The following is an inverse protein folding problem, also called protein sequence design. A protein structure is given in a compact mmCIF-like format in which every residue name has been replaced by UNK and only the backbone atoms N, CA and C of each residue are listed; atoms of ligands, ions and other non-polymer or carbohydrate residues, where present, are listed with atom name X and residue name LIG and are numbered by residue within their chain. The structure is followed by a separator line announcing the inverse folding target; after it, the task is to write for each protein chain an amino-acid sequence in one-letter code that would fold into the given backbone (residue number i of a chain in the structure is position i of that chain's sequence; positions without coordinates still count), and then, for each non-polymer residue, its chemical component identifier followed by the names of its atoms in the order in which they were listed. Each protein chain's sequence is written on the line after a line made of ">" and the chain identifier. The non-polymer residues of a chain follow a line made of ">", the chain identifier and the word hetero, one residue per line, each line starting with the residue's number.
data_IF_689660386345
#
_entry.id   IF_689660386345
#
_cell.length_a   1.000
_cell.length_b   1.000
_cell.length_c   1.000
_cell.angle_alpha   90.00
_cell.angle_beta   90.00
_cell.angle_gamma   90.00
#
_symmetry.space_group_name_H-M   'P 1'
#
loop_
_entity.id
_entity.type
_entity.pdbx_description
1 polymer ?
#
# COMPACT_ATOMS: atom_id res chain seq x y z
N UNK A 1 32.36 -72.99 53.96
CA UNK A 1 31.23 -74.45 53.40
C UNK A 1 30.24 -73.28 53.55
N UNK A 2 28.80 -73.52 52.57
CA UNK A 2 27.90 -72.57 52.86
C UNK A 2 27.48 -71.59 52.45
N UNK A 3 27.49 -70.61 51.17
CA UNK A 3 26.06 -70.09 51.17
C UNK A 3 24.70 -70.74 51.34
N UNK A 4 23.41 -70.17 51.22
CA UNK A 4 23.04 -68.36 51.12
C UNK A 4 22.09 -68.51 51.72
N UNK A 5 21.19 -67.23 52.27
CA UNK A 5 19.59 -66.81 51.58
C UNK A 5 19.50 -65.69 51.18
N UNK A 6 19.07 -65.26 50.30
CA UNK A 6 17.97 -64.38 50.04
C UNK A 6 16.75 -63.44 50.62
N UNK A 7 16.18 -62.50 50.88
CA UNK A 7 15.13 -62.00 51.20
C UNK A 7 15.34 -60.55 50.85
N UNK A 8 14.14 -60.01 49.33
CA UNK A 8 14.31 -59.22 49.12
C UNK A 8 13.61 -57.48 49.33
N UNK A 9 14.21 -56.82 48.59
CA UNK A 9 13.91 -55.31 49.21
C UNK A 9 12.18 -54.78 49.01
N UNK A 10 11.56 -54.79 49.79
CA UNK A 10 10.24 -54.19 49.38
C UNK A 10 10.36 -52.19 49.81
N UNK A 11 9.50 -52.00 48.42
CA UNK A 11 9.27 -50.49 48.48
C UNK A 11 8.15 -50.50 49.00
N UNK A 12 8.05 -49.37 50.03
CA UNK A 12 6.83 -48.45 50.85
C UNK A 12 6.45 -47.04 51.46
N UNK A 13 6.85 -46.12 51.11
CA UNK A 13 6.08 -44.79 51.25
C UNK A 13 6.19 -44.89 52.94
N UNK A 14 6.79 -43.52 53.07
CA UNK A 14 6.41 -42.41 54.06
C UNK A 14 7.28 -41.43 53.77
N UNK A 15 7.08 -40.02 52.77
CA UNK A 15 5.88 -39.52 52.84
C UNK A 15 6.60 -37.47 53.92
N UNK A 16 6.23 -36.79 53.65
CA UNK A 16 6.21 -35.57 53.84
C UNK A 16 7.02 -34.52 54.89
N UNK A 17 7.83 -34.00 54.14
CA UNK A 17 8.88 -33.17 54.91
C UNK A 17 9.97 -32.32 54.06
N UNK A 18 9.45 -32.32 52.56
CA UNK A 18 10.56 -31.20 52.12
C UNK A 18 9.87 -30.78 50.45
N UNK A 19 8.47 -31.03 50.56
CA UNK A 19 8.05 -29.92 49.57
C UNK A 19 7.27 -29.16 49.62
N UNK A 20 7.71 -28.02 50.75
CA UNK A 20 7.62 -26.84 51.09
C UNK A 20 8.02 -25.39 51.06
N UNK A 21 8.95 -24.97 50.26
CA UNK A 21 9.94 -24.05 50.06
C UNK A 21 10.04 -24.07 48.64
N UNK A 22 9.82 -24.62 47.94
CA UNK A 22 10.17 -24.24 46.11
C UNK A 22 8.90 -23.10 45.73
N UNK A 23 7.68 -23.35 46.16
CA UNK A 23 6.84 -22.46 45.74
C UNK A 23 6.51 -21.40 46.78
N UNK A 24 7.04 -20.74 47.47
CA UNK A 24 7.34 -19.11 48.14
C UNK A 24 8.62 -18.67 47.80
N UNK A 25 9.24 -19.25 46.99
CA UNK A 25 10.71 -18.53 46.38
C UNK A 25 10.31 -18.02 44.57
N UNK A 26 10.03 -19.04 44.16
CA UNK A 26 8.70 -19.02 42.80
C UNK A 26 7.72 -17.80 42.97
N UNK A 27 7.14 -17.65 43.82
CA UNK A 27 5.81 -16.74 44.48
C UNK A 27 6.65 -14.94 44.77
N UNK A 28 7.80 -14.70 44.19
CA UNK A 28 8.07 -13.49 44.68
C UNK A 28 9.00 -12.78 43.35
N UNK A 29 8.80 -13.53 42.59
CA UNK A 29 9.54 -12.69 40.63
C UNK A 29 8.58 -13.37 39.69
N UNK A 30 7.14 -12.86 40.02
CA UNK A 30 6.53 -12.64 39.59
C UNK A 30 5.19 -11.53 39.80
N UNK A 31 5.66 -10.42 40.11
CA UNK A 31 5.19 -9.39 40.43
C UNK A 31 6.35 -8.83 38.50
N UNK A 32 6.27 -9.06 37.53
CA UNK A 32 6.31 -8.60 36.59
C UNK A 32 5.45 -7.15 36.82
N UNK A 33 6.85 -6.09 37.03
CA UNK A 33 6.40 -4.52 37.06
C UNK A 33 5.78 -4.40 35.72
N UNK A 34 4.41 -4.08 35.74
CA UNK A 34 3.81 -3.46 34.50
C UNK A 34 4.55 -2.22 34.41
N UNK A 35 5.29 -2.19 33.19
CA UNK A 35 5.85 -1.20 32.72
C UNK A 35 3.68 -0.03 32.51
N UNK A 36 4.04 0.85 32.56
CA UNK A 36 3.10 1.39 31.94
C UNK A 36 2.68 1.44 31.18
N UNK A 37 1.87 0.66 30.40
CA UNK A 37 1.83 1.04 29.02
C UNK A 37 1.61 2.54 28.76
N UNK A 38 2.50 3.10 27.84
CA UNK A 38 2.28 4.33 27.73
C UNK A 38 0.97 4.52 26.92
N UNK A 39 -0.24 5.13 27.49
CA UNK A 39 -1.60 5.25 27.36
C UNK A 39 -1.67 7.26 26.37
N UNK A 40 -2.08 7.06 25.28
CA UNK A 40 -2.37 8.35 24.19
C UNK A 40 -3.45 8.57 25.17
N UNK A 41 -3.70 8.76 26.31
CA UNK A 41 -5.36 9.51 26.46
C UNK A 41 -5.77 10.70 26.46
N UNK A 42 -6.78 11.61 27.46
CA UNK A 42 -6.73 12.67 26.93
C UNK A 42 -6.39 13.50 26.39
N UNK A 43 -6.23 15.10 26.38
CA UNK A 43 -5.70 15.95 25.25
C UNK A 43 -4.38 15.80 25.27
N UNK A 44 -4.06 16.05 23.38
CA UNK A 44 -2.32 16.20 23.62
C UNK A 44 -1.97 17.30 24.57
N UNK A 45 -0.32 17.25 24.69
CA UNK A 45 0.56 18.66 24.72
C UNK A 45 1.40 18.57 24.04
N UNK A 46 1.48 18.06 22.90
CA UNK A 46 2.78 18.51 21.91
C UNK A 46 4.01 17.73 22.15
N UNK A 47 4.05 17.18 23.08
CA UNK A 47 5.66 16.56 23.72
C UNK A 47 5.44 14.85 23.39
N UNK A 48 3.72 14.19 23.02
CA UNK A 48 4.27 12.92 22.72
C UNK A 48 4.63 12.87 21.26
N UNK A 49 5.18 11.33 21.59
CA UNK A 49 5.75 10.16 20.92
C UNK A 49 5.12 9.26 20.14
N UNK A 50 3.80 9.45 19.87
CA UNK A 50 3.31 8.33 19.58
C UNK A 50 4.08 6.93 18.42
N UNK A 51 4.38 5.94 18.72
CA UNK A 51 4.81 5.09 17.69
C UNK A 51 4.19 4.88 16.49
N UNK A 52 4.84 4.39 15.82
CA UNK A 52 3.84 3.77 14.52
C UNK A 52 4.00 2.13 14.79
N UNK A 53 2.25 1.77 14.96
CA UNK A 53 2.04 -0.14 14.50
C UNK A 53 2.87 -0.69 13.51
N UNK A 54 2.69 0.04 12.48
CA UNK A 54 2.89 -0.69 11.64
C UNK A 54 3.32 0.59 10.24
N UNK A 55 4.27 0.73 9.78
CA UNK A 55 5.29 2.00 9.34
C UNK A 55 4.58 1.73 7.59
N UNK A 56 4.53 0.31 7.66
CA UNK A 56 4.03 0.55 5.62
C UNK A 56 2.46 0.39 5.76
N UNK A 57 2.20 0.46 6.93
CA UNK A 57 0.45 0.41 6.73
C UNK A 57 0.13 1.84 6.56
N UNK A 58 1.16 2.72 7.28
CA UNK A 58 0.87 4.35 7.33
C UNK A 58 1.51 4.96 5.81
N UNK A 59 2.64 4.11 5.69
CA UNK A 59 3.35 4.55 3.82
C UNK A 59 2.49 4.50 2.97
N UNK A 60 1.84 2.97 2.88
CA UNK A 60 0.48 2.86 1.91
C UNK A 60 -1.21 3.81 1.72
N UNK A 61 -1.33 4.28 3.37
CA UNK A 61 -2.56 5.33 3.29
C UNK A 61 -2.30 6.91 2.29
N UNK A 62 -0.87 6.93 2.50
CA UNK A 62 -0.51 8.12 2.08
C UNK A 62 -0.24 8.06 0.59
N UNK A 63 0.81 6.45 0.48
CA UNK A 63 1.06 6.58 -1.52
C UNK A 63 -0.62 6.60 -2.35
N UNK A 64 -1.21 5.69 -1.48
CA UNK A 64 -2.76 5.18 -2.10
C UNK A 64 -3.81 6.88 -2.57
N UNK A 65 -3.45 7.72 -1.24
CA UNK A 65 -4.02 9.12 -1.15
C UNK A 65 -4.09 9.84 -2.49
N UNK A 66 -2.30 9.85 -2.89
CA UNK A 66 -1.53 10.11 -3.62
C UNK A 66 -2.11 10.22 -4.83
N UNK A 67 -2.01 8.48 -4.89
CA UNK A 67 -2.61 7.77 -6.37
C UNK A 67 -3.97 8.16 -7.00
N UNK A 68 -4.85 8.19 -5.60
CA UNK A 68 -6.35 9.05 -6.15
C UNK A 68 -6.11 10.73 -6.63
N UNK A 69 -5.29 10.73 -6.00
CA UNK A 69 -5.80 12.61 -6.70
C UNK A 69 -4.59 12.86 -7.96
N UNK A 70 -3.55 11.86 -8.41
CA UNK A 70 -2.65 11.74 -10.13
C UNK A 70 -3.78 11.62 -10.83
N UNK A 71 -4.69 10.54 -10.22
CA UNK A 71 -5.56 9.97 -10.79
C UNK A 71 -7.00 11.03 -11.36
N UNK A 72 -6.78 12.26 -11.03
CA UNK A 72 -7.86 13.57 -10.39
C UNK A 72 -7.40 14.60 -11.12
N UNK A 73 -5.23 14.77 -11.33
CA UNK A 73 -5.18 15.63 -11.68
C UNK A 73 -4.80 16.54 -11.06
N UNK A 74 -4.50 16.19 -9.67
CA UNK A 74 -4.65 16.99 -8.18
C UNK A 74 -3.38 17.05 -8.13
N UNK A 75 -2.77 17.56 -7.45
CA UNK A 75 -1.61 18.13 -6.86
C UNK A 75 -0.97 17.01 -5.68
N UNK A 76 -0.38 16.16 -5.47
CA UNK A 76 0.03 15.13 -4.36
C UNK A 76 0.39 15.85 -3.06
N UNK A 77 0.24 15.18 -1.79
CA UNK A 77 -0.14 15.83 -1.00
C UNK A 77 1.32 16.00 0.05
N UNK A 78 2.35 16.44 0.46
CA UNK A 78 3.56 16.26 1.55
C UNK A 78 3.35 15.18 2.45
N UNK A 79 3.93 14.06 2.58
CA UNK A 79 3.69 13.82 4.06
C UNK A 79 4.48 14.59 5.22
N UNK A 80 3.87 14.64 6.39
CA UNK A 80 4.60 15.40 7.70
C UNK A 80 4.25 14.85 8.82
N UNK A 81 5.50 14.52 9.60
CA UNK A 81 5.35 14.03 10.80
C UNK A 81 4.80 14.18 11.81
N UNK A 82 4.39 15.29 12.11
CA UNK A 82 3.85 15.98 13.09
C UNK A 82 2.25 16.03 12.73
N UNK A 83 1.88 15.86 11.13
CA UNK A 83 0.40 15.07 11.44
C UNK A 83 0.62 13.49 11.32
N UNK A 84 1.35 13.20 11.26
CA UNK A 84 1.24 11.49 11.88
C UNK A 84 1.46 11.51 13.54
N UNK A 85 2.45 12.18 14.17
CA UNK A 85 1.89 12.30 15.24
C UNK A 85 0.39 12.74 15.90
N UNK A 86 0.00 12.94 15.45
CA UNK A 86 -1.50 13.65 15.46
C UNK A 86 -2.27 12.85 14.76
N UNK A 87 -2.10 12.15 14.26
CA UNK A 87 -3.00 11.03 13.65
C UNK A 87 -2.81 9.82 14.46
N UNK A 88 -1.57 9.46 14.61
CA UNK A 88 -0.99 7.93 15.44
C UNK A 88 -1.67 8.06 17.34
N UNK A 89 -1.53 9.24 17.51
CA UNK A 89 -2.14 9.67 18.56
C UNK A 89 -3.60 9.39 19.16
N UNK A 90 -4.54 10.05 18.12
CA UNK A 90 -5.65 10.08 17.82
C UNK A 90 -6.50 8.32 17.66
N UNK A 91 -5.50 7.43 16.36
CA UNK A 91 -5.85 6.29 16.40
C UNK A 91 -5.79 5.53 17.86
N UNK A 92 -4.84 5.54 18.26
CA UNK A 92 -4.42 4.91 19.43
C UNK A 92 -5.34 5.37 20.92
N UNK A 93 -6.07 6.75 21.11
CA UNK A 93 -6.71 6.73 21.83
C UNK A 93 -8.00 6.15 21.44
N UNK A 94 -8.29 6.38 19.90
CA UNK A 94 -9.62 5.97 19.88
C UNK A 94 -9.50 3.86 20.24
N UNK A 95 -8.72 3.47 19.52
CA UNK A 95 -8.06 1.75 20.33
C UNK A 95 -8.22 2.02 21.61
N UNK A 96 -7.79 2.65 22.61
CA UNK A 96 -7.55 2.60 24.20
C UNK A 96 -8.52 2.49 24.95
N UNK A 97 -9.24 3.30 24.73
CA UNK A 97 -11.18 3.96 24.89
C UNK A 97 -12.25 3.26 24.54
N UNK A 98 -12.12 2.54 23.12
CA UNK A 98 -13.03 1.51 22.93
C UNK A 98 -13.88 2.23 21.71
N UNK A 99 -13.98 3.12 21.59
CA UNK A 99 -14.84 4.64 21.02
C UNK A 99 -15.79 3.63 20.16
N UNK A 100 -17.20 3.74 20.25
CA UNK A 100 -18.40 3.73 19.68
C UNK A 100 -18.45 4.19 18.08
N UNK A 101 -19.48 3.36 17.79
CA UNK A 101 -19.51 4.21 16.48
C UNK A 101 -21.01 5.14 16.67
N UNK A 102 -21.83 6.02 15.70
CA UNK A 102 -23.29 6.62 16.16
C UNK A 102 -24.02 5.64 16.67
N UNK A 103 -24.43 4.51 16.07
CA UNK A 103 -25.23 3.45 16.31
C UNK A 103 -25.18 3.15 17.73
N UNK A 104 -24.64 3.19 17.92
CA UNK A 104 -24.18 3.01 19.60
C UNK A 104 -24.32 3.97 20.24
N UNK A 105 -23.70 5.18 20.06
CA UNK A 105 -23.90 6.51 20.52
C UNK A 105 -24.12 7.66 19.81
N UNK A 106 -25.65 8.10 19.54
CA UNK A 106 -25.94 9.02 19.17
C UNK A 106 -25.58 10.78 19.44
N UNK A 107 -25.55 11.48 18.53
CA UNK A 107 -24.35 12.23 18.73
C UNK A 107 -22.91 12.63 19.17
N UNK A 108 -22.02 11.17 19.32
CA UNK A 108 -20.84 11.36 19.46
C UNK A 108 -20.00 11.51 18.16
N UNK A 109 -19.14 12.65 18.37
CA UNK A 109 -18.15 12.75 17.77
C UNK A 109 -16.67 12.54 17.82
N UNK A 110 -16.28 10.84 17.16
CA UNK A 110 -15.04 10.40 17.33
C UNK A 110 -14.00 10.99 16.66
N UNK A 111 -14.02 12.12 15.90
CA UNK A 111 -12.84 13.12 16.01
C UNK A 111 -12.51 13.91 16.98
N UNK A 112 -13.05 14.18 18.05
CA UNK A 112 -13.08 15.17 19.35
C UNK A 112 -11.78 13.62 19.93
N UNK A 113 -11.35 14.14 20.39
CA UNK A 113 -10.78 13.39 21.80
C UNK A 113 -11.75 13.44 23.20
N UNK A 114 -11.71 12.08 23.62
CA UNK A 114 -12.68 11.75 24.66
C UNK A 114 -12.22 10.69 26.18
N UNK A 115 -11.92 10.84 27.27
CA UNK A 115 -11.34 9.99 28.00
C UNK A 115 -12.71 8.73 28.66
N UNK A 116 -12.34 7.68 28.74
CA UNK A 116 -13.57 6.89 29.47
C UNK A 116 -13.62 7.33 31.34
N UNK A 117 -14.68 8.13 31.67
CA UNK A 117 -14.40 8.29 33.16
C UNK A 117 -15.98 7.44 32.95
N UNK A 118 -15.93 6.75 34.34
CA UNK A 118 -16.80 6.03 35.35
C UNK A 118 -17.80 4.87 34.28
N UNK A 119 -16.90 4.21 32.68
CA UNK A 119 -17.90 3.87 31.66
C UNK A 119 -18.34 4.65 30.83
N UNK A 120 -18.35 6.03 30.77
CA UNK A 120 -18.94 6.81 29.90
C UNK A 120 -17.30 7.43 29.09
N UNK A 121 -18.04 7.99 27.52
CA UNK A 121 -16.73 8.57 26.82
C UNK A 121 -17.16 9.71 26.97
N UNK A 122 -16.29 11.32 27.77
CA UNK A 122 -16.25 12.39 28.16
C UNK A 122 -15.24 13.67 27.36
N UNK A 123 -15.65 14.04 26.16
CA UNK A 123 -15.14 14.61 25.50
C UNK A 123 -14.01 15.02 26.28
N UNK A 124 -12.40 15.58 25.77
CA UNK A 124 -11.88 16.51 26.55
C UNK A 124 -11.01 17.33 25.67
N UNK A 125 -10.82 17.78 24.61
CA UNK A 125 -10.73 18.40 23.62
C UNK A 125 -10.91 18.05 22.14
N UNK A 126 -11.45 19.01 21.50
CA UNK A 126 -11.92 19.27 19.71
C UNK A 126 -10.55 18.45 19.08
N UNK A 127 -10.80 17.98 18.11
CA UNK A 127 -9.98 17.62 17.01
C UNK A 127 -8.58 18.27 16.60
N UNK A 128 -9.18 19.94 16.26
CA UNK A 128 -8.32 20.55 16.03
C UNK A 128 -7.27 20.89 17.25
N UNK A 129 -8.03 21.23 18.93
CA UNK A 129 -7.10 21.63 19.84
C UNK A 129 -6.19 20.27 19.89
N UNK A 130 -6.52 18.75 19.41
CA UNK A 130 -5.28 17.48 19.07
C UNK A 130 -4.41 18.24 18.55
N UNK A 131 -4.71 18.73 17.13
CA UNK A 131 -3.90 18.49 16.18
C UNK A 131 -2.95 19.58 15.78
N UNK A 132 -3.49 20.99 16.55
CA UNK A 132 -2.55 22.22 16.88
C UNK A 132 -1.10 22.13 17.80
N UNK A 133 -1.33 21.25 18.57
CA UNK A 133 -0.20 20.75 19.68
C UNK A 133 0.77 20.28 18.85
N UNK A 134 0.45 19.19 17.67
CA UNK A 134 1.70 19.23 16.66
C UNK A 134 2.07 19.90 15.80
N UNK A 135 1.26 19.72 15.03
CA UNK A 135 1.17 20.36 13.99
C UNK A 135 1.05 22.19 13.98
N UNK A 136 1.87 22.94 12.81
CA UNK A 136 1.54 24.31 13.05
C UNK A 136 1.12 24.97 11.99
N UNK A 137 -0.65 24.74 11.57
CA UNK A 137 -1.17 24.81 10.20
C UNK A 137 -2.10 25.40 10.94
N UNK A 138 -3.14 25.84 9.91
CA UNK A 138 -3.74 26.66 10.22
C UNK A 138 -5.41 26.24 9.70
N UNK A 139 -5.38 25.43 8.84
CA UNK A 139 -6.45 24.54 8.06
C UNK A 139 -5.83 23.19 8.32
N UNK A 140 -7.20 22.11 8.69
CA UNK A 140 -6.70 20.66 9.44
C UNK A 140 -8.35 20.38 8.40
N UNK A 141 -7.91 18.79 8.03
CA UNK A 141 -8.87 17.86 7.96
C UNK A 141 -8.74 16.35 8.86
N UNK A 142 -9.67 16.02 8.97
CA UNK A 142 -9.10 14.16 9.25
C UNK A 142 -10.07 13.64 8.93
N UNK A 143 -9.64 12.04 8.29
CA UNK A 143 -10.47 11.19 8.12
C UNK A 143 -10.51 9.72 8.84
N UNK A 144 -11.11 9.69 9.52
CA UNK A 144 -11.11 8.19 10.23
C UNK A 144 -11.94 6.88 9.91
N UNK A 145 -11.10 5.45 10.11
CA UNK A 145 -11.81 4.35 9.57
C UNK A 145 -11.74 3.04 10.72
N UNK A 146 -12.99 2.46 10.92
CA UNK A 146 -12.60 1.13 12.27
C UNK A 146 -12.91 0.29 11.35
N UNK A 147 -12.04 -1.06 11.90
CA UNK A 147 -12.50 -2.73 11.30
C UNK A 147 -12.12 -2.99 10.19
N UNK A 148 -11.46 -2.00 9.49
CA UNK A 148 -11.08 -2.51 7.78
C UNK A 148 -9.23 -2.57 8.06
N UNK A 149 -9.61 -4.15 8.10
CA UNK A 149 -7.99 -5.04 8.02
C UNK A 149 -6.81 -4.59 7.30
N UNK A 150 -6.60 -3.64 5.77
CA UNK A 150 -6.18 -3.27 5.45
C UNK A 150 -6.42 -1.77 4.89
N UNK A 151 -4.73 -1.58 4.63
CA UNK A 151 -4.89 0.46 4.37
C UNK A 151 -6.16 0.36 3.12
N UNK A 152 -5.54 0.04 2.18
CA UNK A 152 -6.55 -0.32 0.63
C UNK A 152 -8.09 -0.11 0.93
N UNK A 153 -8.16 -1.07 1.91
CA UNK A 153 -9.66 -1.17 2.16
C UNK A 153 -10.39 -0.08 3.29
N UNK A 154 -9.33 0.93 3.87
CA UNK A 154 -9.86 2.03 4.68
C UNK A 154 -9.78 3.13 3.75
N UNK A 155 -8.63 3.12 3.11
CA UNK A 155 -8.87 4.11 1.66
C UNK A 155 -10.09 3.93 0.80
N UNK A 156 -10.51 2.81 0.47
CA UNK A 156 -11.94 2.51 -0.19
C UNK A 156 -12.74 2.76 0.47
N UNK A 157 -13.00 2.78 2.04
CA UNK A 157 -13.87 3.48 3.00
C UNK A 157 -14.12 5.05 2.85
N UNK A 158 -13.14 5.44 2.83
CA UNK A 158 -12.85 6.70 2.59
C UNK A 158 -13.49 7.36 1.04
N UNK A 159 -13.15 7.19 0.39
CA UNK A 159 -13.16 7.20 -0.86
C UNK A 159 -15.23 7.23 -1.33
N UNK A 160 -15.66 5.67 -0.49
CA UNK A 160 -16.84 5.96 -0.63
C UNK A 160 -17.65 6.71 -0.11
N UNK A 161 -17.19 7.84 0.66
CA UNK A 161 -18.03 8.06 1.66
C UNK A 161 -17.75 10.04 1.35
N UNK A 162 -18.79 10.13 1.03
CA UNK A 162 -18.53 12.00 0.39
C UNK A 162 -17.32 13.13 1.20
N UNK A 163 -17.68 12.64 2.34
CA UNK A 163 -17.21 13.48 3.36
C UNK A 163 -15.72 13.24 3.26
N UNK A 164 -15.22 12.17 3.57
CA UNK A 164 -13.79 11.81 3.61
C UNK A 164 -13.01 11.93 2.43
N UNK A 165 -13.80 11.80 0.98
CA UNK A 165 -13.45 11.64 -0.16
C UNK A 165 -13.15 13.75 -0.59
N UNK A 166 -14.15 14.20 -0.29
CA UNK A 166 -13.69 15.73 -0.10
C UNK A 166 -12.68 15.96 0.93
N UNK A 167 -12.34 15.49 1.61
CA UNK A 167 -11.25 16.31 2.30
C UNK A 167 -9.88 15.37 1.62
N UNK A 168 -9.99 14.42 1.44
CA UNK A 168 -8.60 13.54 0.34
C UNK A 168 -8.65 14.44 -0.96
N UNK A 169 -9.79 14.77 -1.71
CA UNK A 169 -9.11 15.83 -2.72
C UNK A 169 -9.22 17.23 -2.41
N UNK A 170 -9.47 17.37 -1.40
CA UNK A 170 -9.59 18.88 -1.22
C UNK A 170 -7.79 19.62 -2.11
N UNK A 171 -8.12 20.42 -2.46
CA UNK A 171 -6.84 21.52 -2.87
C UNK A 171 -6.05 22.09 -1.58
N UNK A 172 -7.33 22.69 -0.38
CA UNK A 172 -6.93 23.09 0.47
C UNK A 172 -5.30 22.98 1.23
N UNK A 173 -5.69 21.38 1.37
CA UNK A 173 -4.77 20.84 1.92
C UNK A 173 -3.03 20.57 1.08
N UNK A 174 -1.72 20.81 1.63
CA UNK A 174 -0.56 20.35 1.44
C UNK A 174 0.13 19.13 1.68
N UNK A 175 -0.50 19.17 2.76
CA UNK A 175 0.07 17.92 3.78
C UNK A 175 -0.35 16.92 4.13
N UNK A 176 -0.19 15.48 4.78
CA UNK A 176 -1.29 14.36 5.05
C UNK A 176 -0.34 13.85 6.29
N UNK A 177 -0.97 13.53 7.45
CA UNK A 177 -0.38 12.49 8.06
C UNK A 177 -1.19 11.21 7.94
N UNK A 178 -1.02 10.25 9.00
CA UNK A 178 -1.48 8.79 9.40
C UNK A 178 -1.08 8.29 10.52
N UNK A 179 -1.77 7.49 11.10
CA UNK A 179 -1.92 6.65 12.19
C UNK A 179 -2.88 5.37 12.09
N UNK A 180 -2.18 4.46 12.68
CA UNK A 180 -2.47 3.17 12.79
C UNK A 180 -2.47 2.85 14.07
N UNK A 181 -3.47 1.94 15.07
CA UNK A 181 -3.54 1.23 16.06
C UNK A 181 -4.02 0.07 15.49
N UNK A 182 -3.67 -0.86 16.65
CA UNK A 182 -4.23 -1.98 16.39
C UNK A 182 -4.34 -2.49 17.91
N UNK A 183 -5.84 -3.00 18.14
CA UNK A 183 -6.27 -3.19 19.87
C UNK A 183 -6.98 -4.65 19.90
N UNK A 184 -6.52 -5.75 20.08
CA UNK A 184 -7.31 -6.80 20.30
C UNK A 184 -8.55 -7.08 21.02
N UNK A 185 -8.43 -6.31 22.17
CA UNK A 185 -9.83 -6.19 22.91
C UNK A 185 -10.66 -5.01 23.02
N UNK A 186 -10.38 -4.18 21.94
CA UNK A 186 -11.38 -3.28 21.25
C UNK A 186 -12.14 -4.11 20.28
N UNK A 187 -13.35 -3.62 20.21
CA UNK A 187 -14.72 -4.06 19.49
C UNK A 187 -14.03 -4.15 17.70
N UNK A 188 -13.48 -3.27 17.45
CA UNK A 188 -13.03 -2.62 16.26
C UNK A 188 -11.73 -3.49 15.65
N UNK A 189 -10.80 -3.56 16.14
CA UNK A 189 -9.24 -4.37 16.40
C UNK A 189 -8.70 -3.31 15.70
N UNK A 190 -8.92 -3.01 14.87
CA UNK A 190 -7.96 -1.91 13.65
C UNK A 190 -8.71 -0.13 13.52
N UNK A 191 -8.04 0.57 14.04
CA UNK A 191 -8.34 2.04 14.33
C UNK A 191 -7.16 2.51 12.70
N UNK A 192 -7.73 3.54 12.15
CA UNK A 192 -7.60 4.76 11.31
C UNK A 192 -7.63 5.58 11.51
N UNK A 193 -6.52 6.76 11.05
CA UNK A 193 -6.74 8.42 11.40
C UNK A 193 -5.83 8.76 10.25
N UNK A 194 -6.23 9.68 9.25
CA UNK A 194 -5.72 10.09 8.64
C UNK A 194 -5.81 11.96 8.90
N UNK A 195 -5.27 12.21 8.94
CA UNK A 195 -4.64 13.94 8.83
C UNK A 195 -4.06 14.64 8.09
N UNK A 196 -5.03 15.97 7.70
CA UNK A 196 -4.43 16.53 6.35
C UNK A 196 -4.29 17.98 7.05
N UNK A 197 -3.21 18.80 5.99
CA UNK A 197 -3.34 20.52 6.60
C UNK A 197 -2.39 20.89 6.08
N UNK A 198 -2.03 22.05 6.06
CA UNK A 198 -1.63 23.20 5.75
C UNK A 198 -0.73 24.28 6.21
N UNK A 199 0.61 24.52 6.19
CA UNK A 199 1.81 25.07 7.04
C UNK A 199 1.30 26.55 6.14
N UNK A 200 1.14 27.66 6.64
CA UNK A 200 1.53 29.28 6.01
C UNK A 200 3.20 29.37 5.75
N UNK A 201 3.24 29.64 4.33
CA UNK A 201 4.72 30.19 3.86
C UNK A 201 5.51 29.00 3.62
N UNK A 202 4.84 27.42 3.85
CA UNK A 202 5.75 26.29 3.65
C UNK A 202 5.11 25.98 2.45
N UNK A 203 6.31 25.36 1.15
CA UNK A 203 6.00 25.47 -0.01
C UNK A 203 6.86 23.83 -0.27
N UNK A 204 5.27 22.64 -0.31
CA UNK A 204 6.56 20.81 -0.35
C UNK A 204 7.08 20.87 -1.71
N UNK A 205 7.85 19.94 -1.42
CA UNK A 205 8.68 19.37 -2.88
C UNK A 205 8.01 17.81 -2.34
N UNK A 206 7.38 17.81 -3.58
CA UNK A 206 7.38 16.10 -3.27
C UNK A 206 7.89 14.93 -4.70
N UNK A 207 8.54 14.11 -3.96
CA UNK A 207 9.05 12.83 -5.08
C UNK A 207 8.39 11.73 -5.09
N UNK A 208 8.54 11.88 -6.74
CA UNK A 208 7.19 10.40 -6.78
C UNK A 208 6.15 10.08 -6.05
N UNK A 209 4.74 11.67 -6.16
CA UNK A 209 3.76 11.01 -5.17
C UNK A 209 3.97 10.66 -3.71
N UNK A 210 5.12 11.10 -3.19
CA UNK A 210 5.37 10.50 -1.72
C UNK A 210 5.68 8.82 -1.75
N UNK A 211 5.87 8.59 -3.01
CA UNK A 211 6.24 7.32 -2.51
C UNK A 211 7.52 6.31 -1.67
N UNK A 212 7.81 6.06 -0.88
CA UNK A 212 9.00 5.31 0.27
C UNK A 212 10.17 5.51 -0.53
N UNK A 213 9.80 4.46 -1.52
CA UNK A 213 11.31 4.18 -2.13
C UNK A 213 11.10 4.01 -3.83
N UNK A 214 12.39 3.75 -4.83
CA UNK A 214 12.19 4.28 -5.71
C UNK A 214 13.13 3.18 -6.79
N UNK A 215 13.17 2.31 -7.46
CA UNK A 215 14.81 1.51 -8.52
C UNK A 215 15.21 3.08 -9.75
N UNK A 216 14.67 4.07 -10.27
CA UNK A 216 14.91 4.83 -10.77
C UNK A 216 15.66 5.92 -10.01
N UNK A 217 16.93 6.18 -10.44
CA UNK A 217 17.52 7.07 -10.11
C UNK A 217 17.21 8.79 -10.92
N UNK A 218 16.08 8.45 -11.88
CA UNK A 218 15.21 9.63 -12.31
C UNK A 218 13.97 9.47 -12.19
N UNK A 219 13.18 10.36 -11.33
CA UNK A 219 12.54 10.72 -10.31
C UNK A 219 11.45 12.35 -11.16
N UNK A 220 9.80 12.02 -10.36
CA UNK A 220 9.19 12.82 -11.11
C UNK A 220 9.08 13.86 -9.85
N UNK A 221 9.09 15.08 -9.94
CA UNK A 221 9.17 15.95 -8.98
C UNK A 221 7.74 16.94 -9.05
N UNK A 222 6.92 17.42 -7.81
CA UNK A 222 5.65 18.34 -7.43
C UNK A 222 6.89 19.29 -6.83
N UNK A 223 6.23 20.21 -7.40
CA UNK A 223 6.92 21.68 -6.84
C UNK A 223 5.80 22.39 -6.06
N UNK A 224 5.22 22.54 -4.73
CA UNK A 224 4.32 24.00 -4.98
C UNK A 224 4.62 25.45 -4.81
N UNK A 225 3.93 26.36 -5.30
CA UNK A 225 4.31 27.88 -5.40
C UNK A 225 4.19 27.98 -6.67
N UNK A 226 3.38 28.09 -7.91
CA UNK A 226 3.42 28.23 -8.47
C UNK A 226 3.16 29.95 -8.70
N UNK A 227 2.39 30.39 -8.00
CA UNK A 227 1.61 31.84 -7.67
C UNK A 227 2.44 32.40 -7.18
N UNK A 228 3.39 32.15 -5.80
CA UNK A 228 4.74 32.52 -5.67
C UNK A 228 5.62 32.81 -5.82
N UNK A 229 5.98 32.36 -6.73
CA UNK A 229 7.74 31.99 -6.95
C UNK A 229 7.86 32.49 -8.71
N UNK A 230 8.80 32.75 -9.01
CA UNK A 230 9.24 32.75 -10.00
C UNK A 230 10.38 32.38 -11.07
N UNK A 231 11.18 31.75 -9.90
CA UNK A 231 12.63 30.84 -9.83
C UNK A 231 12.62 30.17 -9.07
N UNK A 232 13.43 29.02 -10.17
CA UNK A 232 13.81 27.95 -8.86
C UNK A 232 15.44 27.49 -9.37
N UNK A 233 15.95 26.84 -8.34
CA UNK A 233 17.07 25.96 -8.13
C UNK A 233 17.07 24.50 -7.41
N UNK A 234 17.46 23.38 -8.00
CA UNK A 234 17.26 22.19 -7.72
C UNK A 234 19.38 22.05 -6.62
N UNK A 235 18.96 21.59 -5.96
CA UNK A 235 20.05 20.44 -5.44
C UNK A 235 20.24 19.19 -5.26
N UNK A 236 20.99 18.08 -5.22
CA UNK A 236 21.01 16.68 -4.45
C UNK A 236 21.61 16.84 -2.95
N UNK A 237 21.30 15.97 -2.09
CA UNK A 237 22.18 15.62 -0.64
C UNK A 237 23.05 16.67 -0.60
N UNK A 238 22.71 17.89 -0.32
CA UNK A 238 23.22 18.99 0.44
C UNK A 238 24.65 19.63 -0.77
N UNK A 239 24.82 18.87 -2.03
CA UNK A 239 25.56 19.47 -2.63
C UNK A 239 25.52 20.91 -3.85
N UNK A 240 25.72 20.99 -4.91
CA UNK A 240 25.93 22.43 -5.29
C UNK A 240 24.30 22.48 -5.96
N UNK A 241 24.46 23.77 -6.02
CA UNK A 241 23.23 24.41 -6.49
C UNK A 241 23.24 24.40 -8.38
N UNK A 242 22.14 23.75 -8.70
CA UNK A 242 21.76 24.48 -10.28
C UNK A 242 21.89 25.72 -10.84
N UNK A 243 22.13 26.04 -11.69
CA UNK A 243 21.49 28.09 -12.18
C UNK A 243 20.09 27.93 -11.64
N UNK A 244 20.14 29.20 -11.74
CA UNK A 244 18.13 29.51 -11.50
C UNK A 244 17.98 29.08 -12.83
N UNK A 245 16.91 28.68 -12.33
CA UNK A 245 15.92 28.72 -13.59
C UNK A 245 14.53 28.99 -14.09
N UNK A 246 13.27 29.21 -14.69
CA UNK A 246 11.82 29.82 -14.51
C UNK A 246 11.67 28.66 -13.53
N UNK A 247 10.39 28.77 -12.44
CA UNK A 247 9.66 28.10 -12.01
C UNK A 247 8.99 27.47 -12.54
N UNK A 248 9.25 25.94 -12.09
CA UNK A 248 8.34 24.94 -12.86
C UNK A 248 7.47 24.04 -11.39
N UNK A 249 6.24 23.84 -11.64
CA UNK A 249 5.39 23.14 -10.66
C UNK A 249 5.74 21.61 -10.83
N UNK A 250 6.06 21.01 -12.10
CA UNK A 250 6.32 19.35 -12.36
C UNK A 250 7.85 19.41 -13.32
N UNK A 251 8.56 18.58 -13.14
CA UNK A 251 9.86 18.26 -14.07
C UNK A 251 10.21 17.12 -13.05
N UNK A 252 10.98 16.52 -14.35
CA UNK A 252 11.73 14.91 -13.52
C UNK A 252 13.04 15.63 -13.21
N UNK A 253 13.25 15.05 -12.55
CA UNK A 253 15.20 15.25 -11.84
C UNK A 253 16.35 13.84 -11.54
N UNK A 254 17.09 14.09 -11.99
CA UNK A 254 18.10 13.06 -11.52
C UNK A 254 18.78 12.89 -10.14
N UNK A 255 18.61 12.15 -9.52
CA UNK A 255 19.49 11.82 -8.31
C UNK A 255 21.36 11.16 -8.45
N UNK A 256 21.74 10.94 -7.45
CA UNK A 256 22.49 10.59 -7.35
C UNK A 256 22.40 9.09 -7.78
N UNK A 257 23.49 8.15 -8.20
CA UNK A 257 23.16 6.98 -7.90
C UNK A 257 23.37 5.94 -7.45
N UNK A 258 23.78 6.34 -6.54
CA UNK A 258 24.77 5.38 -5.43
C UNK A 258 22.99 4.88 -4.40
N UNK A 259 23.09 3.64 -4.12
CA UNK A 259 21.93 3.67 -3.12
C UNK A 259 21.58 4.15 -2.10
N UNK A 260 20.99 4.02 -1.82
CA UNK A 260 20.78 4.87 0.07
C UNK A 260 19.33 5.78 0.06
N UNK A 261 18.94 6.60 0.82
CA UNK A 261 18.56 7.79 1.16
C UNK A 261 18.76 8.69 0.47
N UNK A 262 18.42 9.83 -0.70
CA UNK A 262 18.33 10.68 -1.69
C UNK A 262 17.51 11.89 -0.98
N UNK A 263 18.09 13.20 -0.94
CA UNK A 263 17.03 14.33 -0.96
C UNK A 263 17.29 15.31 -1.76
N UNK A 264 16.49 15.73 -2.48
CA UNK A 264 16.08 16.56 -3.04
C UNK A 264 16.06 18.00 -2.77
N UNK A 265 16.54 19.38 -2.79
CA UNK A 265 16.13 20.16 -1.87
C UNK A 265 15.94 21.45 -3.00
N UNK A 266 14.81 22.22 -2.97
CA UNK A 266 14.53 23.71 -4.33
C UNK A 266 14.79 24.51 -3.11
N UNK A 267 15.28 25.30 -3.80
CA UNK A 267 15.13 26.82 -3.33
C UNK A 267 14.53 27.53 -4.42
N UNK A 268 13.74 28.50 -4.15
CA UNK A 268 12.65 29.42 -5.02
C UNK A 268 12.81 30.64 -4.60
N UNK A 269 12.51 31.81 -5.69
CA UNK A 269 12.81 32.95 -5.37
C UNK A 269 11.78 33.82 -6.64
N UNK A 270 11.69 35.07 -5.88
CA UNK A 270 10.99 36.24 -6.06
C UNK A 270 11.53 37.16 -6.24
N UNK A 271 12.47 38.20 -7.12
CA UNK A 271 13.07 39.08 -6.48
C UNK A 271 14.42 38.78 -5.47
N UNK A 272 14.27 39.65 -4.70
CA UNK A 272 15.14 38.95 -3.66
C UNK A 272 14.68 38.06 -1.91
N UNK A 273 13.33 37.61 -2.17
CA UNK A 273 12.33 37.06 -1.87
C UNK A 273 12.99 35.67 -1.55
N UNK A 274 13.42 34.91 -0.76
CA UNK A 274 14.07 33.31 -1.13
C UNK A 274 12.98 31.95 0.15
N UNK A 275 12.67 31.19 -0.15
CA UNK A 275 12.55 30.17 0.33
C UNK A 275 13.08 29.10 0.29
N UNK A 276 13.11 27.74 0.99
CA UNK A 276 13.43 26.48 0.53
C UNK A 276 12.21 25.52 1.02
N UNK A 277 12.66 24.26 0.18
CA UNK A 277 12.11 22.68 0.70
C UNK A 277 12.61 21.94 0.24
N UNK A 278 12.25 20.74 1.22
CA UNK A 278 13.34 19.40 0.34
C UNK A 278 12.26 18.29 0.74
N UNK A 279 12.36 17.24 -0.22
CA UNK A 279 12.08 15.96 0.29
C UNK A 279 13.31 14.77 -0.20
N UNK A 280 12.74 13.73 0.66
CA UNK A 280 13.85 12.43 0.57
C UNK A 280 13.09 11.23 -0.15
N UNK A 281 13.77 10.49 -0.73
CA UNK A 281 13.60 9.02 -1.24
C UNK A 281 14.45 8.21 -1.00
N UNK A 282 14.08 6.61 -0.74
CA UNK A 282 15.09 5.82 -0.40
C UNK A 282 15.24 5.13 -2.31
N UNK A 283 16.59 5.27 -2.93
CA UNK A 283 16.79 4.48 -3.98
C UNK A 283 17.43 3.20 -3.59
N UNK A 284 16.42 2.70 -4.13
CA UNK A 284 17.35 1.00 -3.73
C UNK A 284 18.61 0.86 -5.36
N UNK A 285 19.46 0.26 -4.63
CA UNK A 285 20.16 0.18 -5.50
C UNK A 285 19.91 -1.46 -6.57
N UNK A 286 19.66 -1.25 -7.78
CA UNK A 286 19.99 -2.54 -8.32
C UNK A 286 20.90 -2.83 -8.21
N UNK A 287 21.40 -3.99 -7.70
CA UNK A 287 22.69 -4.55 -8.06
C UNK A 287 22.95 -5.00 -9.50
N UNK A 288 23.99 -4.41 -10.26
CA UNK A 288 24.22 -4.76 -11.65
C UNK A 288 24.66 -6.38 -11.47
N UNK A 289 24.13 -7.25 -12.33
CA UNK A 289 24.00 -8.85 -12.35
C UNK A 289 25.75 -8.68 -12.40
N UNK A 290 26.59 -9.30 -11.18
CA UNK A 290 27.46 -9.17 -11.11
C UNK A 290 27.78 -10.81 -11.98
N UNK A 291 28.42 -10.00 -13.46
CA UNK A 291 29.05 -10.81 -14.42
C UNK A 291 30.73 -10.53 -13.82
N UNK A 292 30.82 -11.95 -12.91
CA UNK A 292 32.11 -12.07 -12.81
C UNK A 292 32.69 -13.00 -13.83
N UNK A 293 33.80 -12.29 -14.60
CA UNK A 293 34.45 -12.97 -15.76
C UNK A 293 35.74 -14.03 -14.29
N UNK A 294 35.07 -15.17 -14.85
CA UNK A 294 35.88 -16.52 -13.94
C UNK A 294 36.87 -16.21 -15.42
N UNK A 295 38.20 -16.15 -14.42
CA UNK A 295 39.55 -16.00 -15.09
C UNK A 295 39.75 -17.24 -14.93
N UNK A 296 40.40 -18.23 -15.76
CA UNK A 296 41.49 -19.25 -16.23
C UNK A 296 42.14 -18.98 -16.94
N UNK A 297 43.64 -19.34 -17.16
CA UNK A 297 45.02 -18.94 -18.14
C UNK A 297 44.41 -20.54 -18.81
N UNK A 298 44.89 -20.11 -20.49
CA UNK A 298 46.52 -20.41 -21.02
C UNK A 298 46.35 -20.28 -22.98
N UNK A 299 47.80 -19.28 -22.82
CA UNK A 299 48.38 -19.42 -24.24
C UNK A 299 47.70 -19.09 -25.40
N UNK A 300 48.06 -17.87 -25.77
CA UNK A 300 48.98 -17.25 -27.13
C UNK A 300 49.76 -18.15 -27.52
N UNK A 301 49.80 -17.85 -29.26
CA UNK A 301 50.00 -16.93 -29.60
C UNK A 301 49.50 -16.28 -31.61
N UNK A 302 49.03 -15.01 -31.98
CA UNK A 302 48.81 -14.43 -33.02
C UNK A 302 49.32 -15.20 -34.13
N UNK A 303 49.18 -14.58 -35.07
CA UNK A 303 49.34 -13.69 -35.86
C UNK A 303 48.62 -12.93 -37.19
N UNK A 304 47.57 -11.66 -37.29
CA UNK A 304 47.61 -10.55 -37.84
C UNK A 304 47.51 -10.97 -39.76
N UNK A 305 46.49 -10.41 -40.01
CA UNK A 305 46.47 -9.12 -41.27
C UNK A 305 45.10 -8.98 -41.80
N UNK A 306 44.74 -7.97 -41.82
CA UNK A 306 43.72 -7.38 -42.96
C UNK A 306 43.93 -6.91 -44.36
N UNK A 307 43.32 -6.65 -45.01
CA UNK A 307 41.97 -6.64 -45.66
C UNK A 307 41.54 -6.75 -46.89
N UNK A 308 40.10 -6.60 -47.05
CA UNK A 308 39.71 -6.48 -48.55
C UNK A 308 39.44 -7.20 -49.86
N UNK A 309 38.08 -7.70 -50.48
CA UNK A 309 37.31 -7.22 -51.39
C UNK A 309 36.33 -7.98 -52.00
N UNK A 310 34.95 -7.05 -51.81
CA UNK A 310 34.08 -7.84 -52.79
C UNK A 310 34.38 -7.54 -54.31
N UNK A 311 33.87 -7.89 -55.72
CA UNK A 311 32.12 -8.56 -55.59
C UNK A 311 32.20 -10.26 -56.40
N UNK A 312 30.87 -10.55 -56.90
CA UNK A 312 30.70 -10.73 -58.23
C UNK A 312 29.31 -11.93 -58.98
N UNK A 313 28.33 -11.98 -58.25
CA UNK A 313 27.39 -12.76 -59.04
C UNK A 313 27.46 -12.67 -60.70
N UNK A 314 27.44 -13.87 -61.15
CA UNK A 314 25.62 -14.38 -61.02
C UNK A 314 25.43 -16.35 -61.36
N UNK A 315 24.21 -16.24 -61.16
CA UNK A 315 23.40 -17.16 -62.42
C UNK A 315 23.33 -18.99 -62.31
N UNK A 316 22.18 -19.27 -61.75
CA UNK A 316 20.96 -20.26 -62.42
C UNK A 316 21.43 -21.97 -62.41
N UNK A 317 20.44 -22.04 -61.33
CA UNK A 317 19.58 -22.89 -61.73
C UNK A 317 19.80 -24.89 -61.54
N UNK A 318 19.34 -25.78 -61.08
CA UNK A 318 18.22 -26.35 -60.96
C UNK A 318 17.86 -27.63 -59.97
N UNK A 319 16.90 -27.39 -59.68
CA UNK A 319 16.44 -28.72 -59.23
C UNK A 319 16.63 -30.11 -60.03
N UNK A 320 15.69 -31.18 -58.95
CA UNK A 320 15.66 -32.26 -57.84
C UNK A 320 15.45 -33.50 -57.94
N UNK A 321 15.75 -34.00 -56.77
CA UNK A 321 15.26 -35.44 -56.35
C UNK A 321 15.26 -35.89 -55.05
N UNK A 322 14.39 -35.93 -53.94
CA UNK A 322 14.33 -37.00 -53.21
C UNK A 322 13.84 -38.66 -53.59
N UNK A 323 13.19 -39.52 -53.12
CA UNK A 323 13.44 -39.59 -51.58
C UNK A 323 14.07 -40.89 -51.41
N UNK A 324 14.51 -41.14 -50.16
CA UNK A 324 13.55 -42.26 -49.01
C UNK A 324 14.85 -42.99 -47.84
N UNK A 325 13.72 -42.53 -46.65
CA UNK A 325 13.55 -43.75 -45.45
C UNK A 325 14.99 -44.34 -44.79
N UNK A 326 15.30 -44.38 -43.74
CA UNK A 326 15.90 -45.43 -43.19
C UNK A 326 15.15 -46.28 -42.07
N UNK A 327 15.04 -47.59 -41.92
CA UNK A 327 14.86 -48.06 -40.72
C UNK A 327 15.46 -48.15 -39.97
N UNK A 328 15.16 -48.45 -38.08
CA UNK A 328 15.74 -48.66 -37.05
C UNK A 328 16.29 -49.70 -36.63
N UNK A 329 16.82 -50.69 -35.85
CA UNK A 329 16.60 -50.08 -34.21
C UNK A 329 17.97 -50.16 -33.23
N UNK A 330 17.62 -49.60 -32.05
CA UNK A 330 17.70 -50.31 -30.58
C UNK A 330 18.99 -50.11 -29.84
N UNK A 331 18.43 -49.31 -29.36
CA UNK A 331 19.51 -48.69 -27.53
C UNK A 331 20.81 -49.60 -26.86
N UNK A 332 21.47 -48.93 -26.23
CA UNK A 332 21.73 -49.03 -24.92
C UNK A 332 22.49 -48.26 -24.41
N UNK A 333 21.90 -47.60 -23.31
CA UNK A 333 22.22 -46.27 -22.32
C UNK A 333 23.01 -46.26 -21.28
N UNK A 334 24.73 -45.17 -21.53
CA UNK A 334 24.79 -44.48 -20.08
C UNK A 334 24.95 -43.08 -20.47
N UNK A 335 24.61 -42.14 -18.98
CA UNK A 335 23.75 -40.88 -18.51
C UNK A 335 23.79 -39.98 -19.11
N UNK A 336 23.44 -39.24 -19.37
CA UNK A 336 22.63 -37.66 -19.84
C UNK A 336 22.83 -36.86 -18.65
N UNK A 337 24.03 -35.65 -18.77
CA UNK A 337 23.93 -34.37 -17.62
C UNK A 337 22.95 -34.24 -17.13
N UNK A 338 22.40 -33.70 -16.12
CA UNK A 338 21.41 -33.04 -15.17
C UNK A 338 21.60 -31.56 -15.98
N UNK A 339 20.04 -31.13 -16.74
CA UNK A 339 20.35 -30.04 -17.15
C UNK A 339 19.74 -29.06 -16.07
N UNK A 340 20.56 -28.01 -16.12
CA UNK A 340 20.12 -26.62 -15.68
C UNK A 340 19.05 -26.18 -15.12
N UNK A 341 18.66 -25.88 -13.67
CA UNK A 341 17.14 -25.37 -13.49
C UNK A 341 16.84 -23.86 -14.04
N UNK A 342 15.80 -24.14 -14.68
CA UNK A 342 15.60 -22.87 -15.37
C UNK A 342 15.19 -22.05 -14.44
N UNK A 343 15.50 -20.39 -14.45
CA UNK A 343 15.09 -19.78 -13.41
C UNK A 343 13.65 -19.24 -13.57
N UNK A 344 12.67 -20.03 -12.66
CA UNK A 344 11.36 -19.67 -12.69
C UNK A 344 11.12 -18.02 -12.25
N UNK A 345 10.38 -17.60 -13.15
CA UNK A 345 10.15 -16.35 -13.58
C UNK A 345 8.97 -16.51 -11.72
N UNK A 346 9.13 -15.77 -10.90
CA UNK A 346 7.52 -15.38 -9.40
C UNK A 346 6.60 -15.31 -10.51
N UNK A 347 5.89 -15.89 -10.58
CA UNK A 347 4.15 -15.89 -11.07
C UNK A 347 3.80 -14.77 -10.57
N UNK A 348 3.54 -13.67 -11.47
CA UNK A 348 2.54 -12.98 -10.95
C UNK A 348 1.51 -12.75 -10.08
N UNK A 349 1.23 -12.06 -9.23
CA UNK A 349 0.07 -11.94 -8.24
C UNK A 349 -1.16 -11.90 -8.70
N UNK A 350 -2.43 -12.17 -8.49
CA UNK A 350 -3.31 -12.11 -9.12
C UNK A 350 -4.13 -10.42 -8.96
N UNK A 351 -5.00 -9.97 -9.78
CA UNK A 351 -5.21 -8.62 -9.41
C UNK A 351 -6.59 -7.91 -10.35
N UNK A 352 -6.83 -7.47 -9.31
CA UNK A 352 -8.42 -6.85 -10.35
C UNK A 352 -8.24 -5.23 -10.63
N UNK A 353 -8.92 -4.98 -11.46
CA UNK A 353 -8.82 -3.39 -12.45
C UNK A 353 -9.52 -3.20 -12.67
N UNK A 354 -10.39 -2.12 -12.86
CA UNK A 354 -11.58 -1.12 -13.30
C UNK A 354 -10.98 0.00 -14.48
N UNK A 355 -12.11 0.15 -15.24
CA UNK A 355 -11.89 1.29 -16.25
C UNK A 355 -11.98 2.30 -15.54
N UNK A 356 -13.20 2.39 -14.44
CA UNK A 356 -13.09 3.81 -13.93
C UNK A 356 -13.36 3.00 -12.40
N UNK A 357 -13.05 3.79 -11.16
CA UNK A 357 -13.12 4.05 -9.88
C UNK A 357 -14.21 4.55 -9.27
N UNK A 358 -15.00 5.62 -10.03
CA UNK A 358 -15.90 6.67 -10.07
C UNK A 358 -16.97 6.24 -11.16
N UNK A 359 -17.96 6.88 -11.02
CA UNK A 359 -19.39 7.36 -12.44
C UNK A 359 -20.23 7.56 -11.43
N UNK A 360 -21.31 7.72 -12.06
CA UNK A 360 -22.46 8.17 -11.87
C UNK A 360 -23.17 6.66 -12.18
N UNK A 361 -24.45 6.59 -11.49
CA UNK A 361 -25.39 5.30 -11.99
C UNK A 361 -25.58 5.15 -12.81
N UNK A 362 -26.12 4.33 -13.64
CA UNK A 362 -26.14 4.27 -15.23
C UNK A 362 -24.80 4.19 -15.88
N UNK A 363 -23.55 4.17 -15.28
CA UNK A 363 -22.17 4.24 -15.61
C UNK A 363 -22.39 2.46 -16.49
N UNK A 364 -21.08 2.46 -17.32
CA UNK A 364 -20.70 0.91 -17.59
C UNK A 364 -18.95 1.09 -17.07
N UNK A 365 -18.31 0.29 -16.16
CA UNK A 365 -17.43 0.00 -16.02
C UNK A 365 -16.94 -1.87 -16.15
N UNK A 366 -15.88 -1.64 -16.90
CA UNK A 366 -14.74 -2.62 -17.32
C UNK A 366 -14.16 -3.57 -16.28
N UNK A 367 -14.20 -4.40 -16.04
CA UNK A 367 -13.25 -4.77 -15.11
C UNK A 367 -12.67 -6.03 -15.48
N UNK A 368 -11.66 -6.22 -15.04
CA UNK A 368 -10.00 -7.00 -15.45
C UNK A 368 -9.55 -8.01 -14.43
N UNK A 369 -10.00 -9.04 -14.36
CA UNK A 369 -8.95 -10.04 -13.56
C UNK A 369 -7.68 -10.40 -13.91
N UNK A 370 -6.38 -10.28 -13.86
CA UNK A 370 -5.62 -10.88 -14.33
C UNK A 370 -4.50 -11.54 -13.21
N UNK A 371 -3.58 -12.88 -13.80
CA UNK A 371 -3.06 -13.80 -12.95
C UNK A 371 -3.85 -14.80 -11.97
N UNK A 372 -5.03 -15.02 -12.87
CA UNK A 372 -6.00 -16.10 -11.95
C UNK A 372 -5.51 -17.45 -11.85
N UNK A 373 -5.55 -18.42 -11.36
CA UNK A 373 -5.54 -19.56 -11.78
C UNK A 373 -6.42 -19.86 -13.29
N UNK A 374 -5.69 -20.22 -14.27
CA UNK A 374 -5.67 -20.52 -15.77
C UNK A 374 -6.88 -21.36 -16.01
N UNK A 375 -8.10 -21.43 -16.56
CA UNK A 375 -8.93 -22.32 -16.91
C UNK A 375 -10.32 -22.36 -15.50
N UNK A 376 -10.04 -21.89 -14.64
CA UNK A 376 -11.11 -21.34 -13.52
C UNK A 376 -12.18 -21.19 -13.55
N UNK A 377 -13.05 -21.24 -12.59
CA UNK A 377 -14.90 -20.83 -12.21
C UNK A 377 -14.15 -19.72 -11.64
N UNK A 378 -14.73 -18.53 -11.61
CA UNK A 378 -14.75 -17.32 -10.94
C UNK A 378 -16.27 -16.20 -10.66
N UNK A 379 -16.50 -16.36 -9.37
CA UNK A 379 -17.84 -16.05 -8.98
C UNK A 379 -17.15 -14.80 -8.76
N UNK A 380 -17.94 -13.78 -9.26
CA UNK A 380 -18.13 -12.24 -8.86
C UNK A 380 -19.05 -12.20 -8.07
N UNK A 381 -18.75 -11.30 -7.45
CA UNK A 381 -19.34 -10.67 -6.13
C UNK A 381 -19.50 -9.31 -5.81
N UNK A 382 -20.60 -8.43 -6.05
CA UNK A 382 -20.31 -6.88 -5.64
C UNK A 382 -21.07 -6.65 -4.28
N UNK A 383 -20.73 -6.04 -3.26
CA UNK A 383 -20.42 -6.23 -2.17
C UNK A 383 -21.19 -7.46 -1.19
N UNK A 384 -20.29 -8.60 -1.22
CA UNK A 384 -20.25 -9.68 -1.01
C UNK A 384 -21.18 -10.39 -1.80
N UNK A 385 -22.22 -10.11 -2.45
CA UNK A 385 -23.73 -10.50 -3.24
C UNK A 385 -22.81 -11.16 -4.43
N UNK A 386 -22.83 -12.70 -4.04
CA UNK A 386 -22.68 -12.98 -6.01
C UNK A 386 -23.51 -12.78 -7.10
N UNK A 387 -23.41 -11.58 -7.92
CA UNK A 387 -23.66 -11.91 -9.30
C UNK A 387 -23.77 -12.25 -10.60
N UNK A 388 -22.63 -13.06 -11.03
CA UNK A 388 -21.95 -13.98 -11.85
C UNK A 388 -21.24 -14.63 -11.59
N UNK A 389 -21.34 -15.28 -12.50
CA UNK A 389 -19.89 -16.69 -12.13
C UNK A 389 -19.53 -16.61 -14.19
N UNK A 390 -18.46 -16.40 -14.31
CA UNK A 390 -17.57 -16.66 -15.43
C UNK A 390 -16.56 -17.75 -15.16
N UNK A 391 -15.44 -17.73 -15.91
CA UNK A 391 -14.29 -18.27 -16.28
C UNK A 391 -13.30 -18.05 -16.89
N UNK A 392 -11.60 -17.94 -15.96
CA UNK A 392 -10.81 -17.39 -16.60
C UNK A 392 -10.53 -18.27 -18.16
N UNK A 393 -9.40 -17.24 -18.99
CA UNK A 393 -9.36 -18.13 -19.85
C UNK A 393 -8.09 -18.80 -19.67
N UNK A 394 -6.87 -19.39 -20.75
CA UNK A 394 -5.97 -20.48 -20.32
C UNK A 394 -4.57 -19.25 -19.94
N UNK A 395 -4.49 -18.04 -19.52
CA UNK A 395 -3.31 -16.95 -19.56
C UNK A 395 -3.70 -16.26 -17.99
N UNK A 396 -5.23 -17.11 -16.95
CA UNK A 396 -5.86 -16.51 -16.31
C UNK A 396 -6.48 -15.43 -16.62
N UNK A 397 -6.71 -15.07 -17.27
CA UNK A 397 -7.85 -13.68 -17.61
C UNK A 397 -8.85 -13.84 -17.95
N UNK A 398 -9.82 -12.65 -17.21
CA UNK A 398 -11.37 -12.56 -17.06
C UNK A 398 -11.51 -11.14 -17.46
N UNK A 399 -12.82 -10.64 -18.45
CA UNK A 399 -12.94 -9.14 -18.54
C UNK A 399 -14.25 -9.50 -18.58
N UNK A 400 -15.22 -8.40 -17.95
CA UNK A 400 -16.67 -8.32 -17.90
C UNK A 400 -16.49 -6.71 -17.71
N UNK A 401 -18.09 -6.04 -18.13
CA UNK A 401 -18.76 -5.18 -18.03
C UNK A 401 -20.15 -4.95 -16.77
N UNK A 402 -19.82 -4.34 -16.47
CA UNK A 402 -20.98 -4.33 -14.57
C UNK A 402 -21.77 -2.87 -15.88
N UNK A 403 -22.76 -3.30 -15.73
CA UNK A 403 -23.95 -2.19 -15.97
C UNK A 403 -24.75 -1.62 -14.92
N UNK A 404 -24.17 -0.49 -14.21
CA UNK A 404 -24.54 0.43 -13.13
C UNK A 404 -26.13 1.01 -13.37
N UNK A 405 -26.95 0.57 -14.20
CA UNK A 405 -28.30 1.44 -14.55
C UNK A 405 -29.00 1.15 -13.21
N UNK A 406 -29.49 -0.26 -12.97
CA UNK A 406 -29.93 -0.58 -11.69
C UNK A 406 -29.35 -0.66 -10.42
N UNK A 407 -28.22 0.07 -10.34
CA UNK A 407 -27.21 0.43 -9.05
C UNK A 407 -27.72 2.03 -8.25
N UNK A 408 -27.45 1.79 -7.30
CA UNK A 408 -27.90 3.26 -6.53
C UNK A 408 -26.30 3.83 -6.33
N UNK A 409 -26.23 5.16 -5.77
CA UNK A 409 -25.56 6.29 -5.21
C UNK A 409 -24.76 5.32 -4.17
N UNK A 410 -23.68 5.16 -4.35
CA UNK A 410 -23.08 4.56 -3.28
C UNK A 410 -22.00 3.29 -3.44
N UNK A 411 -21.21 2.82 -2.09
CA UNK A 411 -19.63 2.14 -2.63
C UNK A 411 -19.67 0.66 -2.95
N UNK A 412 -19.08 0.42 -4.08
CA UNK A 412 -19.14 -1.15 -4.31
C UNK A 412 -17.78 -1.75 -4.27
N UNK A 413 -17.69 -2.77 -3.82
CA UNK A 413 -16.75 -3.77 -4.12
C UNK A 413 -16.52 -4.69 -5.02
N UNK A 414 -16.26 -4.66 -6.22
CA UNK A 414 -16.13 -5.75 -6.86
C UNK A 414 -15.27 -6.93 -6.34
N UNK A 415 -15.78 -8.51 -6.17
CA UNK A 415 -14.42 -9.48 -5.81
C UNK A 415 -14.97 -10.14 -6.44
N UNK A 416 -13.58 -11.00 -7.20
CA UNK A 416 -13.62 -11.99 -8.06
C UNK A 416 -12.60 -13.15 -6.77
N UNK A 417 -13.58 -14.03 -6.91
CA UNK A 417 -13.50 -15.65 -6.39
C UNK A 417 -13.38 -16.80 -6.94
N UNK A 418 -12.23 -17.27 -6.58
CA UNK A 418 -11.80 -18.69 -7.17
C UNK A 418 -11.54 -19.36 -6.25
N UNK A 419 -12.05 -20.97 -6.68
CA UNK A 419 -11.30 -22.36 -5.49
C UNK A 419 -10.10 -22.85 -6.14
N UNK A 420 -8.85 -22.75 -5.42
CA UNK A 420 -7.77 -23.41 -5.60
C UNK A 420 -7.89 -24.37 -4.65
N UNK A 421 -7.36 -26.01 -4.53
CA UNK A 421 -6.84 -26.72 -3.79
C UNK A 421 -7.72 -27.13 -2.64
N UNK A 422 -8.82 -26.25 -2.71
CA UNK A 422 -9.80 -26.32 -1.06
C UNK A 422 -9.24 -24.94 -0.31
N UNK A 423 -8.86 -24.17 -1.35
CA UNK A 423 -8.64 -22.51 -0.23
C UNK A 423 -9.44 -21.56 -1.65
N UNK A 424 -10.32 -20.46 -1.01
CA UNK A 424 -10.75 -19.64 -1.80
C UNK A 424 -9.12 -18.14 -2.05
N UNK A 425 -9.32 -18.47 -3.41
CA UNK A 425 -8.27 -17.01 -3.77
C UNK A 425 -9.56 -15.34 -3.88
N UNK A 426 -9.33 -14.58 -3.60
CA UNK A 426 -10.47 -13.80 -3.17
C UNK A 426 -9.19 -12.45 -3.94
N UNK A 427 -9.83 -11.59 -4.79
CA UNK A 427 -8.78 -10.46 -4.85
C UNK A 427 -10.42 -9.28 -5.38
N UNK A 428 -10.15 -8.47 -5.11
CA UNK A 428 -10.85 -7.27 -5.47
C UNK A 428 -10.59 -5.61 -5.70
N UNK A 429 -11.55 -5.29 -6.23
CA UNK A 429 -11.32 -3.42 -6.69
C UNK A 429 -12.57 -3.29 -6.17
N UNK A 430 -12.42 -1.44 -6.02
CA UNK A 430 -13.87 -0.51 -5.56
C UNK A 430 -13.48 0.25 -5.99
N UNK A 431 -15.42 0.57 -6.33
CA UNK A 431 -15.61 1.86 -7.52
C UNK A 431 -16.76 2.51 -6.40
N UNK A 432 -17.02 3.67 -6.59
CA UNK A 432 -17.80 4.15 -5.68
C UNK A 432 -19.10 5.01 -7.16
N UNK A 433 -20.50 4.91 -7.16
CA UNK A 433 -21.36 5.42 -8.05
C UNK A 433 -21.71 6.71 -7.39
N UNK A 434 -22.18 7.61 -7.91
CA UNK A 434 -22.22 9.42 -7.59
C UNK A 434 -23.19 10.04 -8.64
N UNK A 435 -24.20 10.54 -7.97
CA UNK A 435 -24.86 11.40 -8.64
C UNK A 435 -24.29 12.72 -9.44
N UNK A 436 -23.14 12.66 -9.08
CA UNK A 436 -22.64 13.91 -9.42
C UNK A 436 -21.21 13.53 -9.87
N UNK A 437 -20.56 12.27 -10.70
CA UNK A 437 -19.44 12.35 -11.58
C UNK A 437 -20.42 11.66 -12.64
N UNK A 438 -18.92 12.18 -13.43
CA UNK A 438 -19.61 11.73 -15.13
C UNK A 438 -20.51 10.42 -15.20
N UNK A 439 -21.06 9.64 -16.22
CA UNK A 439 -21.62 8.93 -16.84
C UNK A 439 -20.95 8.32 -17.55
N UNK A 440 -20.17 6.91 -17.64
CA UNK A 440 -19.51 6.41 -18.87
C UNK A 440 -20.10 5.57 -19.61
N UNK A 441 -20.47 6.10 -20.88
CA UNK A 441 -21.04 4.73 -22.15
C UNK A 441 -20.20 4.07 -21.69
N UNK A 442 -21.03 2.69 -22.29
CA UNK A 442 -20.48 1.11 -22.53
C UNK A 442 -19.49 1.22 -23.87
N UNK A 443 -18.56 0.87 -23.11
CA UNK A 443 -17.37 0.75 -24.34
C UNK A 443 -17.33 -0.23 -25.55
N UNK A 444 -17.17 0.11 -26.85
CA UNK A 444 -17.89 -0.39 -27.98
C UNK A 444 -17.53 -1.85 -28.38
N UNK A 445 -17.08 -2.50 -27.61
CA UNK A 445 -16.48 -4.16 -27.58
C UNK A 445 -17.80 -4.74 -27.91
N UNK A 446 -18.14 -5.59 -28.78
CA UNK A 446 -19.17 -6.50 -28.91
C UNK A 446 -19.27 -7.70 -28.28
N UNK A 447 -18.44 -8.39 -27.70
CA UNK A 447 -18.15 -9.77 -27.41
C UNK A 447 -17.56 -9.72 -25.97
N UNK A 448 -17.79 -8.86 -24.99
CA UNK A 448 -17.36 -8.38 -23.36
C UNK A 448 -18.85 -8.71 -22.72
N UNK A 449 -19.01 -10.01 -21.59
CA UNK A 449 -20.31 -9.96 -20.97
C UNK A 449 -20.58 -8.77 -20.44
N UNK A 450 -21.60 -8.49 -20.41
CA UNK A 450 -22.65 -7.04 -19.61
C UNK A 450 -23.49 -7.90 -18.71
N UNK A 451 -22.81 -7.38 -17.35
CA UNK A 451 -23.18 -8.03 -16.10
C UNK A 451 -24.17 -6.89 -15.41
N UNK A 452 -25.73 -6.86 -15.02
CA UNK A 452 -26.57 -5.78 -14.37
C UNK A 452 -26.05 -6.18 -13.04
N UNK A 453 -25.99 -4.65 -12.19
CA UNK A 453 -25.18 -4.69 -11.08
C UNK A 453 -26.91 -4.21 -10.48
N UNK A 454 -27.12 -5.16 -9.40
CA UNK A 454 -28.50 -4.62 -8.80
C UNK A 454 -28.63 -3.59 -7.81
N UNK A 455 -29.68 -3.19 -7.83
CA UNK A 455 -29.99 -2.20 -6.69
C UNK A 455 -30.12 -2.71 -5.43
N UNK A 456 -30.12 -2.09 -4.60
CA UNK A 456 -30.24 -2.42 -3.24
C UNK A 456 -28.63 -3.51 -2.20
N UNK A 457 -27.92 -3.32 -3.51
CA UNK A 457 -26.27 -3.30 -3.28
C UNK A 457 -25.69 -2.34 -2.76
N UNK A 458 -25.78 -1.10 -2.64
CA UNK A 458 -24.61 -0.14 -2.42
C UNK A 458 -24.32 -0.68 -1.16
N UNK A 459 -23.01 -0.63 -0.92
CA UNK A 459 -22.61 -0.20 0.58
C UNK A 459 -23.68 1.22 1.60
N UNK A 460 -23.83 0.65 2.34
CA UNK A 460 -24.64 1.97 2.89
C UNK A 460 -23.85 3.03 3.65
N UNK A 461 -23.98 4.35 2.72
CA UNK A 461 -23.18 5.66 3.11
C UNK A 461 -23.30 6.14 4.02
N UNK A 462 -23.86 5.42 5.36
CA UNK A 462 -24.03 5.97 6.73
C UNK A 462 -22.12 5.70 7.37
N UNK A 463 -21.61 4.78 6.96
CA UNK A 463 -20.64 4.02 7.40
C UNK A 463 -19.16 4.93 7.55
N UNK A 464 -19.34 6.08 7.18
CA UNK A 464 -18.11 7.03 6.80
C UNK A 464 -18.29 8.59 7.04
N UNK A 465 -17.96 9.50 8.29
CA UNK A 465 -18.76 10.64 7.99
C UNK A 465 -18.26 11.65 7.29
N UNK A 466 -18.82 12.52 7.34
CA UNK A 466 -18.82 14.14 6.96
C UNK A 466 -17.73 14.78 7.55
N UNK A 467 -16.97 16.06 7.24
CA UNK A 467 -15.46 16.88 7.31
C UNK A 467 -16.00 17.66 8.40
N UNK A 468 -15.19 17.87 9.45
CA UNK A 468 -15.69 19.26 10.03
C UNK A 468 -14.48 19.89 9.49
N UNK A 469 -14.83 20.80 8.55
CA UNK A 469 -13.91 21.85 8.01
C UNK A 469 -13.62 22.95 9.63
N UNK A 470 -13.03 23.11 10.56
CA UNK A 470 -12.95 23.90 11.27
C UNK A 470 -12.30 25.39 10.40
N UNK A 471 -13.35 26.08 10.28
CA UNK A 471 -12.60 27.28 9.87
C UNK A 471 -12.32 28.19 11.00
N UNK A 472 -11.22 28.55 11.74
CA UNK A 472 -10.86 29.96 12.30
C UNK A 472 -10.92 30.97 11.01
#
# INVERSE_FOLDING_TARGET
>A
MKAPRLIPIVITFLSLALIANFDTLISTITAAQEVPQITYVGCATGNEIPPPVNTDYEQAIVELTNQLRDSLGLPPLKRQNDLDRAARYHAIDLAQDDYPDDTRTPNFSPHHSHDRVNGELVQVCTFGDRIIMFYNGRTAGENLAYGYTSPQAAVDGWIGSPGHYDNMTSTGYWEIGTGYAYNRDAYYRNYWSQNFGRRSGVFPVVINLEAATTENSTVDLYIYGSDNWDEMRLRNDGGTWSDWQPFQSELTWKLGSQGGERTVEVEMRRGDNTTSSSDTIFLVSTGEPTTEPTTEPTAEPSPTTEPTTEPTEPTVTTEPTEPTEPTEPTATTEPTAEPTPTETAVPAEPAVRLSHNRGAPGSFITVWGDNFPADQEVVVLVNGTPIYTGTTNAAGTIEFVLNTTGAEAGFYTVTLRTEVNTAALEEHATFVLSSMAPQYPQDGNSNTDVISVPGGLAADIQRAYLPYVARQ
#
